data_IF_302382517804
#
_entry.id   IF_302382517804
#
_cell.length_a   1.000
_cell.length_b   1.000
_cell.length_c   1.000
_cell.angle_alpha   90.00
_cell.angle_beta   90.00
_cell.angle_gamma   90.00
#
_symmetry.space_group_name_H-M   'P 1'
#
loop_
_entity.id
_entity.type
_entity.pdbx_description
1 polymer ?
#
# COMPACT_ATOMS: atom_id res chain seq x y z
N UNK A 1 78.57 40.56 -38.03
CA UNK A 1 77.19 41.38 -37.44
C UNK A 1 75.86 40.31 -37.95
N UNK A 2 75.70 39.42 -36.48
CA UNK A 2 75.36 40.02 -35.16
C UNK A 2 73.76 40.53 -35.31
N UNK A 3 72.90 39.89 -34.66
CA UNK A 3 71.28 39.72 -34.06
C UNK A 3 70.23 39.35 -34.80
N UNK A 4 69.01 39.48 -34.76
CA UNK A 4 68.31 38.23 -34.05
C UNK A 4 67.02 38.54 -34.35
N UNK A 5 65.80 37.56 -33.75
CA UNK A 5 65.80 36.83 -32.60
C UNK A 5 65.20 35.58 -32.87
N UNK A 6 64.80 34.55 -32.13
CA UNK A 6 63.95 33.84 -31.85
C UNK A 6 62.61 33.75 -31.62
N UNK A 7 61.53 33.67 -31.85
CA UNK A 7 60.29 33.14 -31.08
C UNK A 7 58.90 32.65 -31.84
N UNK A 8 58.23 31.90 -31.32
CA UNK A 8 56.98 31.00 -31.98
C UNK A 8 56.80 29.92 -32.13
N UNK A 9 57.59 28.79 -32.09
CA UNK A 9 56.81 27.74 -32.64
C UNK A 9 56.84 26.74 -31.37
N UNK A 10 56.11 26.82 -30.27
CA UNK A 10 55.23 25.89 -29.29
C UNK A 10 53.64 26.26 -28.88
N UNK A 11 52.82 25.12 -29.23
CA UNK A 11 51.78 24.63 -28.69
C UNK A 11 50.80 24.03 -29.47
N UNK A 12 50.93 23.20 -30.06
CA UNK A 12 50.05 22.07 -30.87
C UNK A 12 49.30 20.96 -30.81
N UNK A 13 49.95 20.63 -29.54
CA UNK A 13 50.40 19.33 -29.41
C UNK A 13 49.04 18.60 -28.30
N UNK A 14 48.28 19.84 -27.48
CA UNK A 14 47.39 19.37 -26.48
C UNK A 14 45.80 19.38 -27.09
N UNK A 15 45.67 20.35 -27.86
CA UNK A 15 44.12 20.12 -28.72
C UNK A 15 44.08 18.70 -29.35
N UNK A 16 45.04 18.51 -29.53
CA UNK A 16 44.52 17.52 -31.06
C UNK A 16 44.63 15.73 -30.12
N UNK A 17 44.95 15.71 -28.95
CA UNK A 17 45.22 14.67 -28.00
C UNK A 17 43.48 14.84 -27.25
N UNK A 18 43.20 16.16 -27.11
CA UNK A 18 41.98 16.20 -26.40
C UNK A 18 40.55 15.95 -26.82
N UNK A 19 40.94 16.64 -28.59
CA UNK A 19 39.96 15.74 -29.39
C UNK A 19 39.57 14.22 -29.51
N UNK A 20 40.64 14.09 -29.77
CA UNK A 20 40.89 12.46 -30.26
C UNK A 20 40.06 11.09 -28.97
N UNK A 21 40.66 11.85 -27.45
CA UNK A 21 39.58 11.59 -26.06
C UNK A 21 38.31 11.82 -26.28
N UNK A 22 37.74 12.91 -26.19
CA UNK A 22 36.29 13.17 -27.08
C UNK A 22 35.87 12.90 -27.72
N UNK A 23 36.18 11.92 -28.76
CA UNK A 23 35.60 11.26 -29.91
C UNK A 23 35.72 9.76 -29.37
N UNK A 24 36.48 9.85 -28.54
CA UNK A 24 36.41 7.92 -28.24
C UNK A 24 35.56 8.04 -26.68
N UNK A 25 35.43 8.72 -25.97
CA UNK A 25 34.25 8.47 -25.43
C UNK A 25 32.80 9.04 -25.40
N UNK A 26 32.48 9.81 -26.73
CA UNK A 26 31.27 9.75 -27.08
C UNK A 26 30.37 8.78 -28.52
N UNK A 27 32.12 8.46 -29.10
CA UNK A 27 31.76 6.42 -29.56
C UNK A 27 31.35 5.64 -28.59
N UNK A 28 32.04 5.76 -27.44
CA UNK A 28 31.95 4.40 -26.64
C UNK A 28 30.17 4.77 -25.73
N UNK A 29 30.54 6.06 -25.91
CA UNK A 29 28.43 6.24 -25.32
C UNK A 29 27.19 5.94 -26.11
N UNK A 30 27.98 6.35 -27.88
CA UNK A 30 27.02 5.91 -29.21
C UNK A 30 26.86 4.49 -29.01
N UNK A 31 28.27 3.39 -29.03
CA UNK A 31 28.20 2.15 -29.23
C UNK A 31 27.23 1.49 -27.92
N UNK A 32 27.51 1.81 -26.68
CA UNK A 32 27.13 1.33 -25.38
C UNK A 32 25.25 2.12 -25.72
N UNK A 33 24.60 3.21 -25.95
CA UNK A 33 23.70 3.01 -26.38
C UNK A 33 22.73 2.34 -27.20
N UNK A 34 23.60 2.55 -28.30
CA UNK A 34 23.23 1.29 -29.50
C UNK A 34 22.93 0.02 -29.04
N UNK A 35 24.03 -0.19 -28.37
CA UNK A 35 24.12 -1.97 -27.90
C UNK A 35 22.41 -1.91 -27.06
N UNK A 36 22.03 -0.83 -26.07
CA UNK A 36 21.29 -0.97 -24.83
C UNK A 36 19.58 -0.83 -25.77
N UNK A 37 19.98 -0.14 -27.08
CA UNK A 37 18.79 0.24 -28.03
C UNK A 37 18.52 -1.49 -28.76
N UNK A 38 19.41 -2.32 -29.42
CA UNK A 38 19.56 -3.75 -30.06
C UNK A 38 18.96 -4.56 -28.59
N UNK A 39 19.53 -4.50 -27.14
CA UNK A 39 19.15 -5.25 -25.56
C UNK A 39 17.73 -4.90 -25.96
N UNK A 40 17.28 -3.97 -25.90
CA UNK A 40 15.51 -3.49 -26.11
C UNK A 40 14.47 -3.74 -27.24
N UNK A 41 15.24 -3.56 -28.56
CA UNK A 41 14.43 -4.46 -29.43
C UNK A 41 14.21 -5.66 -29.43
N UNK A 42 15.55 -6.47 -28.83
CA UNK A 42 15.63 -8.13 -28.89
C UNK A 42 14.70 -8.59 -27.88
N UNK A 43 14.00 -7.52 -27.08
CA UNK A 43 13.32 -8.18 -25.79
C UNK A 43 12.14 -7.92 -26.12
N UNK A 44 10.59 -8.74 -26.71
CA UNK A 44 9.96 -9.03 -26.72
C UNK A 44 8.90 -9.14 -25.33
N UNK A 45 9.26 -9.29 -24.39
CA UNK A 45 8.70 -9.02 -23.00
C UNK A 45 9.13 -7.71 -22.48
N UNK A 46 7.87 -7.21 -22.19
CA UNK A 46 8.08 -5.57 -21.89
C UNK A 46 8.08 -5.64 -20.22
N UNK A 47 9.13 -5.06 -19.98
CA UNK A 47 9.65 -5.14 -18.35
C UNK A 47 8.06 -4.31 -17.36
N UNK A 48 8.15 -4.84 -16.44
CA UNK A 48 7.17 -4.10 -15.80
C UNK A 48 7.14 -3.03 -15.01
N UNK A 49 6.57 -1.68 -15.63
CA UNK A 49 6.66 -0.68 -15.33
C UNK A 49 6.04 -0.11 -13.85
N UNK A 50 6.84 -0.54 -12.68
CA UNK A 50 6.18 -0.39 -11.46
C UNK A 50 5.42 1.43 -11.20
N UNK A 51 4.60 1.61 -11.36
CA UNK A 51 4.39 3.11 -11.01
C UNK A 51 5.12 4.04 -10.14
N UNK A 52 5.31 5.06 -9.82
CA UNK A 52 6.10 5.50 -9.22
C UNK A 52 5.45 6.53 -8.12
N UNK A 53 4.77 6.46 -7.24
CA UNK A 53 4.24 7.52 -6.08
C UNK A 53 3.28 7.68 -5.27
N UNK A 54 2.43 8.29 -4.63
CA UNK A 54 1.26 7.64 -4.11
C UNK A 54 0.13 6.99 -4.92
N UNK A 55 -0.99 6.13 -4.59
CA UNK A 55 -2.00 5.82 -5.10
C UNK A 55 -3.35 7.00 -5.32
N UNK A 56 -3.50 7.52 -6.63
CA UNK A 56 -4.26 7.71 -7.09
C UNK A 56 -5.88 7.51 -6.15
N UNK A 57 -6.67 9.10 -5.95
CA UNK A 57 -7.66 8.66 -5.26
C UNK A 57 -8.96 8.31 -6.18
N UNK A 58 -8.43 8.29 -7.45
CA UNK A 58 -9.51 7.50 -8.44
C UNK A 58 -9.88 6.14 -7.86
N UNK A 59 -8.15 5.73 -7.77
CA UNK A 59 -8.36 3.78 -7.53
C UNK A 59 -9.26 3.34 -6.57
N UNK A 60 -9.21 4.47 -5.20
CA UNK A 60 -9.79 4.27 -4.04
C UNK A 60 -11.45 4.48 -4.42
N UNK A 61 -12.12 5.68 -5.27
CA UNK A 61 -13.21 5.91 -5.75
C UNK A 61 -13.99 4.74 -6.79
N UNK A 62 -13.19 3.71 -7.54
CA UNK A 62 -12.95 2.96 -8.35
C UNK A 62 -13.56 1.68 -7.43
N UNK A 63 -13.18 1.43 -6.16
CA UNK A 63 -12.98 -0.01 -5.31
C UNK A 63 -14.33 0.54 -4.84
N UNK A 64 -14.34 1.88 -4.00
CA UNK A 64 -15.65 1.77 -3.35
C UNK A 64 -17.02 1.68 -4.49
N UNK A 65 -17.18 1.77 -5.89
CA UNK A 65 -17.88 1.83 -7.11
C UNK A 65 -18.35 -0.01 -7.21
N UNK A 66 -17.06 -0.62 -6.77
CA UNK A 66 -17.42 -1.86 -6.90
C UNK A 66 -17.81 -2.63 -6.03
N UNK A 67 -17.56 -2.19 -4.87
CA UNK A 67 -18.03 -2.94 -3.26
C UNK A 67 -19.89 -2.57 -3.91
N UNK A 68 -20.14 -1.41 -4.55
CA UNK A 68 -21.39 -1.25 -4.13
C UNK A 68 -21.66 0.33 -3.28
N UNK A 69 -22.48 1.36 -3.65
CA UNK A 69 -22.35 2.41 -3.02
C UNK A 69 -23.54 2.19 -1.50
N UNK A 70 -24.34 1.07 -1.63
CA UNK A 70 -25.61 1.17 -0.71
C UNK A 70 -24.38 0.25 0.09
N UNK A 71 -23.98 -0.73 -0.04
CA UNK A 71 -23.19 -1.59 0.85
C UNK A 71 -22.25 -0.50 1.23
N UNK A 72 -21.60 0.07 0.79
CA UNK A 72 -20.25 0.75 1.94
C UNK A 72 -20.87 2.03 2.44
N UNK A 73 -21.94 2.21 2.00
CA UNK A 73 -22.45 3.82 3.13
C UNK A 73 -23.58 3.06 4.12
N UNK A 74 -24.16 1.55 4.07
CA UNK A 74 -24.30 0.86 4.72
C UNK A 74 -23.52 0.58 6.57
N UNK A 75 -22.24 -0.03 5.49
CA UNK A 75 -21.20 -0.39 6.36
C UNK A 75 -20.80 1.13 7.22
N UNK A 76 -20.70 2.19 6.79
CA UNK A 76 -20.28 3.52 7.39
C UNK A 76 -21.38 3.55 8.66
N UNK A 77 -22.31 3.22 8.34
CA UNK A 77 -23.80 3.84 9.40
C UNK A 77 -23.95 2.84 9.98
N UNK A 78 -23.52 1.76 9.96
CA UNK A 78 -23.22 0.71 11.02
C UNK A 78 -21.99 1.11 11.71
N UNK A 79 -20.93 1.07 11.58
CA UNK A 79 -19.42 1.11 12.21
C UNK A 79 -20.02 2.76 12.92
N UNK A 80 -20.62 3.88 12.49
CA UNK A 80 -20.99 5.06 13.55
C UNK A 80 -21.98 4.61 14.81
N UNK A 81 -23.16 3.53 14.33
CA UNK A 81 -24.36 2.76 15.17
C UNK A 81 -22.99 2.19 16.25
N UNK A 82 -22.58 1.24 15.35
CA UNK A 82 -21.29 0.49 16.82
C UNK A 82 -20.86 1.17 17.58
N UNK A 83 -19.64 2.47 17.17
CA UNK A 83 -19.25 3.55 17.78
C UNK A 83 -19.73 4.07 18.63
N UNK A 84 -21.28 4.71 18.55
CA UNK A 84 -22.33 5.10 19.30
C UNK A 84 -23.00 4.23 20.36
N UNK A 85 -23.18 3.35 20.39
CA UNK A 85 -23.64 1.96 21.30
C UNK A 85 -21.83 1.75 22.49
N UNK A 86 -21.07 2.00 22.12
CA UNK A 86 -19.83 1.83 22.82
C UNK A 86 -19.57 2.83 23.15
N UNK A 87 -19.91 4.26 22.92
CA UNK A 87 -19.81 5.48 23.63
C UNK A 87 -20.79 5.69 25.08
N UNK A 88 -22.04 5.17 24.41
CA UNK A 88 -23.20 4.88 24.94
C UNK A 88 -22.94 4.12 26.77
N UNK A 89 -22.83 3.21 26.32
CA UNK A 89 -22.27 2.00 27.19
C UNK A 89 -21.14 2.58 28.52
N UNK A 90 -19.88 3.11 27.60
CA UNK A 90 -18.81 3.86 28.81
C UNK A 90 -19.63 5.15 29.67
N UNK A 91 -20.87 6.07 29.18
CA UNK A 91 -21.34 7.30 29.68
C UNK A 91 -21.78 6.56 30.65
N UNK A 92 -22.97 5.74 30.63
CA UNK A 92 -23.75 4.92 31.42
C UNK A 92 -23.03 4.66 32.41
N UNK A 93 -22.07 3.35 32.36
CA UNK A 93 -21.07 3.33 33.50
C UNK A 93 -20.63 4.29 34.03
N UNK A 94 -20.01 5.34 33.54
CA UNK A 94 -19.78 6.66 34.11
C UNK A 94 -20.90 7.24 35.38
N UNK A 95 -22.13 7.28 34.55
CA UNK A 95 -23.50 7.95 35.12
C UNK A 95 -23.28 6.68 36.57
N UNK A 96 -23.42 5.16 36.57
CA UNK A 96 -24.09 4.51 37.52
C UNK A 96 -23.04 4.32 38.60
N UNK A 97 -21.44 4.63 37.94
CA UNK A 97 -20.41 4.75 38.97
C UNK A 97 -20.53 5.59 40.12
N UNK A 98 -21.56 7.16 39.52
CA UNK A 98 -21.40 8.30 40.50
C UNK A 98 -22.66 8.24 41.12
N UNK A 99 -23.38 7.45 41.39
CA UNK A 99 -24.77 7.48 41.67
C UNK A 99 -24.44 6.35 42.99
N UNK A 100 -24.82 7.25 43.95
CA UNK A 100 -24.83 6.97 45.24
C UNK A 100 -25.53 5.90 45.58
N UNK A 101 -27.04 5.66 45.14
CA UNK A 101 -28.22 5.39 45.82
C UNK A 101 -28.43 3.86 45.40
N UNK A 102 -27.31 3.54 44.17
CA UNK A 102 -27.75 2.27 43.46
C UNK A 102 -26.86 0.84 44.45
N UNK A 103 -26.37 1.73 45.69
CA UNK A 103 -25.59 0.67 46.90
C UNK A 103 -26.55 0.16 47.91
N UNK A 104 -28.09 1.58 48.09
CA UNK A 104 -28.90 0.87 48.77
C UNK A 104 -29.82 0.50 48.15
N UNK A 105 -30.59 0.64 46.65
CA UNK A 105 -31.78 0.06 45.73
C UNK A 105 -31.38 -0.63 44.84
N UNK A 106 -31.53 -2.06 45.63
CA UNK A 106 -31.50 -3.12 44.59
C UNK A 106 -32.32 -3.05 43.00
N UNK A 107 -33.41 -2.55 42.97
CA UNK A 107 -34.42 -2.13 41.84
C UNK A 107 -33.31 -1.25 40.63
N UNK A 108 -33.28 0.10 41.33
CA UNK A 108 -32.22 0.34 41.15
C UNK A 108 -30.64 -0.07 40.00
N UNK A 109 -30.44 -0.69 40.59
CA UNK A 109 -29.24 -1.43 40.24
C UNK A 109 -29.76 -2.47 39.42
N UNK A 110 -30.71 -3.32 39.41
CA UNK A 110 -31.36 -4.43 38.43
C UNK A 110 -31.32 -3.26 37.26
N UNK A 111 -32.15 -2.36 37.20
CA UNK A 111 -32.52 -1.01 36.03
C UNK A 111 -31.11 -0.38 35.37
N UNK A 112 -30.23 -0.16 36.08
CA UNK A 112 -28.37 0.23 35.79
C UNK A 112 -27.89 -1.15 34.40
N UNK A 113 -27.82 -2.30 35.10
CA UNK A 113 -27.62 -3.23 35.15
C UNK A 113 -28.28 -3.97 33.45
N UNK A 114 -29.43 -3.87 33.50
CA UNK A 114 -30.34 -4.38 32.54
C UNK A 114 -29.90 -2.78 31.13
N UNK A 115 -29.80 -1.92 31.16
CA UNK A 115 -29.68 -0.90 30.55
C UNK A 115 -28.53 -1.01 29.99
N UNK A 116 -27.65 -1.53 30.84
CA UNK A 116 -25.86 -1.61 30.22
C UNK A 116 -26.04 -2.83 29.49
N UNK A 117 -26.76 -4.30 30.02
CA UNK A 117 -26.74 -5.12 29.20
C UNK A 117 -27.48 -4.91 27.48
N UNK A 118 -28.48 -3.87 27.50
CA UNK A 118 -29.21 -3.67 26.15
C UNK A 118 -28.12 -2.93 25.47
N UNK A 119 -27.09 -1.83 26.21
CA UNK A 119 -26.04 -1.58 25.26
C UNK A 119 -25.30 -2.27 24.81
N UNK A 120 -24.72 -3.24 25.42
CA UNK A 120 -23.75 -4.11 24.82
C UNK A 120 -24.70 -5.31 24.18
N UNK A 121 -25.73 -5.61 24.03
CA UNK A 121 -26.55 -6.81 22.87
C UNK A 121 -26.58 -5.96 21.72
N UNK A 122 -27.27 -4.11 21.81
CA UNK A 122 -27.02 -3.77 20.82
C UNK A 122 -25.54 -3.36 20.02
N UNK A 123 -24.27 -3.44 20.93
CA UNK A 123 -22.93 -3.24 20.39
C UNK A 123 -23.00 -4.46 19.28
N UNK A 124 -23.10 -5.70 20.20
CA UNK A 124 -22.85 -7.02 19.43
C UNK A 124 -23.54 -7.25 18.03
N UNK A 125 -25.22 -6.89 17.95
CA UNK A 125 -25.69 -6.38 17.26
C UNK A 125 -25.35 -6.38 15.76
N UNK A 126 -24.88 -4.60 16.72
CA UNK A 126 -24.62 -3.64 15.00
C UNK A 126 -23.34 -4.05 14.42
N UNK A 127 -22.50 -4.36 15.24
CA UNK A 127 -21.02 -5.24 14.61
C UNK A 127 -21.25 -6.25 13.84
N UNK A 128 -21.81 -7.33 13.98
CA UNK A 128 -22.02 -8.42 13.88
C UNK A 128 -22.63 -8.01 12.12
N UNK A 129 -23.65 -6.87 11.97
CA UNK A 129 -24.29 -6.74 10.82
C UNK A 129 -23.38 -6.00 10.24
N UNK A 130 -22.40 -4.89 11.26
CA UNK A 130 -21.12 -4.10 9.89
C UNK A 130 -20.20 -5.09 9.46
N UNK A 131 -19.51 -6.38 10.24
CA UNK A 131 -19.06 -7.45 9.70
C UNK A 131 -19.40 -8.12 8.43
N UNK A 132 -21.05 -8.23 8.73
CA UNK A 132 -21.47 -9.07 7.58
C UNK A 132 -21.62 -8.25 6.54
N UNK A 133 -22.15 -7.43 6.11
CA UNK A 133 -22.29 -6.04 5.28
C UNK A 133 -20.75 -5.77 4.72
N UNK A 134 -19.74 -5.39 5.36
CA UNK A 134 -18.33 -5.48 4.72
C UNK A 134 -18.05 -6.94 3.78
N UNK A 135 -18.16 -7.95 4.75
CA UNK A 135 -18.07 -9.44 4.25
C UNK A 135 -18.79 -9.50 2.66
N UNK A 136 -20.20 -9.52 2.48
CA UNK A 136 -20.97 -9.34 1.53
C UNK A 136 -20.50 -8.47 0.30
N UNK A 137 -20.30 -6.85 0.62
CA UNK A 137 -19.52 -6.16 0.07
C UNK A 137 -18.42 -6.33 -0.55
N UNK A 138 -17.69 -6.82 0.22
CA UNK A 138 -15.83 -7.72 -0.43
C UNK A 138 -16.34 -8.76 -1.56
N UNK A 139 -17.17 -9.68 -1.11
CA UNK A 139 -17.61 -11.06 -2.47
C UNK A 139 -18.05 -10.17 -3.32
N UNK A 140 -19.23 -9.26 -3.88
CA UNK A 140 -19.64 -8.41 -4.48
C UNK A 140 -18.17 -7.52 -5.02
N UNK A 141 -17.44 -6.79 -4.60
CA UNK A 141 -16.41 -6.21 -5.61
C UNK A 141 -15.10 -7.20 -6.10
N UNK A 142 -15.10 -8.40 -5.45
CA UNK A 142 -14.30 -9.47 -6.31
C UNK A 142 -14.86 -10.42 -7.38
N UNK A 143 -16.49 -10.47 -7.27
CA UNK A 143 -16.82 -10.87 -8.63
C UNK A 143 -16.75 -9.83 -9.83
N UNK A 144 -17.22 -8.58 -9.40
CA UNK A 144 -17.13 -7.92 -10.48
C UNK A 144 -15.89 -7.73 -11.27
N UNK A 145 -14.87 -7.08 -9.83
CA UNK A 145 -13.61 -7.31 -10.54
C UNK A 145 -12.87 -8.25 -11.30
N UNK A 146 -12.64 -9.25 -10.90
CA UNK A 146 -12.49 -10.79 -11.00
C UNK A 146 -12.92 -10.73 -12.85
N UNK A 147 -14.54 -11.01 -12.74
CA UNK A 147 -15.23 -10.99 -14.03
C UNK A 147 -14.70 -9.74 -14.90
N UNK A 148 -14.65 -8.42 -14.76
CA UNK A 148 -14.46 -7.43 -15.84
C UNK A 148 -13.00 -7.68 -16.15
N UNK A 149 -11.91 -8.16 -15.17
CA UNK A 149 -10.06 -8.31 -15.66
C UNK A 149 -10.40 -9.44 -16.82
N UNK A 150 -11.08 -10.47 -16.58
CA UNK A 150 -11.27 -12.04 -17.30
C UNK A 150 -12.12 -11.63 -18.65
N UNK A 151 -12.83 -10.15 -18.80
CA UNK A 151 -13.34 -9.73 -20.05
C UNK A 151 -12.87 -8.85 -20.63
N UNK A 152 -11.94 -8.46 -19.94
CA UNK A 152 -10.61 -7.67 -20.35
C UNK A 152 -9.60 -8.53 -21.56
N UNK A 153 -9.54 -9.38 -20.31
CA UNK A 153 -8.33 -10.32 -20.97
C UNK A 153 -8.73 -11.06 -22.39
N UNK A 154 -10.01 -11.64 -22.51
CA UNK A 154 -10.48 -12.33 -23.34
C UNK A 154 -10.78 -11.61 -24.48
N UNK A 155 -10.37 -10.34 -24.41
CA UNK A 155 -10.76 -8.97 -25.83
C UNK A 155 -9.38 -8.68 -26.85
N UNK A 156 -7.92 -8.85 -25.63
CA UNK A 156 -6.62 -8.72 -26.33
C UNK A 156 -6.19 -8.50 -27.23
N UNK A 157 -5.71 -8.42 -28.05
CA UNK A 157 -4.89 -8.69 -29.55
C UNK A 157 -4.06 -9.99 -29.25
N UNK A 158 -3.59 -10.48 -30.21
CA UNK A 158 -3.05 -11.72 -29.90
C UNK A 158 -1.29 -10.67 -29.37
N UNK A 159 -0.92 -9.74 -30.22
CA UNK A 159 0.42 -9.02 -29.74
C UNK A 159 0.69 -8.90 -28.37
N UNK A 160 -0.52 -8.51 -27.09
CA UNK A 160 -0.89 -8.36 -26.05
C UNK A 160 -0.14 -9.98 -25.60
N UNK A 161 -0.53 -10.49 -25.81
CA UNK A 161 -0.57 -12.04 -25.63
C UNK A 161 1.30 -12.39 -25.64
N UNK A 162 1.77 -12.41 -26.46
CA UNK A 162 3.13 -12.19 -27.24
C UNK A 162 3.91 -11.19 -26.29
N UNK A 163 3.88 -10.51 -25.99
CA UNK A 163 4.54 -9.36 -25.13
C UNK A 163 4.33 -9.45 -24.01
N UNK A 164 3.09 -9.86 -23.08
CA UNK A 164 3.05 -10.19 -21.71
C UNK A 164 3.12 -11.14 -21.58
N UNK A 165 4.24 -11.96 -20.79
CA UNK A 165 5.21 -12.95 -20.22
C UNK A 165 3.54 -13.74 -19.37
N UNK A 166 3.08 -14.91 -19.76
CA UNK A 166 2.26 -15.55 -19.06
C UNK A 166 1.73 -15.48 -17.66
N UNK A 167 3.05 -15.93 -16.77
CA UNK A 167 3.12 -15.63 -15.29
C UNK A 167 2.72 -14.59 -15.38
N UNK A 168 2.88 -13.34 -15.95
CA UNK A 168 1.84 -11.90 -15.31
C UNK A 168 0.57 -11.61 -15.46
N UNK A 169 0.01 -12.37 -16.15
CA UNK A 169 -1.40 -12.92 -16.08
C UNK A 169 -2.00 -13.30 -14.80
N UNK A 170 -0.82 -14.89 -14.90
CA UNK A 170 -1.40 -15.57 -13.60
C UNK A 170 -1.15 -14.97 -12.42
N UNK A 171 -0.11 -14.81 -12.28
CA UNK A 171 -0.14 -13.60 -10.76
C UNK A 171 -1.02 -12.51 -10.20
N UNK A 172 -1.42 -12.03 -12.02
CA UNK A 172 -2.82 -10.49 -11.56
C UNK A 172 -4.17 -11.48 -11.23
N UNK A 173 -4.39 -12.46 -11.73
CA UNK A 173 -5.59 -13.91 -11.61
C UNK A 173 -5.47 -14.46 -10.30
N UNK A 174 -4.15 -14.45 -9.59
CA UNK A 174 -3.81 -15.14 -8.16
C UNK A 174 -3.78 -14.37 -7.14
N UNK A 175 -2.34 -13.50 -7.09
CA UNK A 175 -2.01 -12.62 -5.91
C UNK A 175 -2.62 -11.36 -6.01
N UNK A 176 -2.92 -10.87 -6.93
CA UNK A 176 -3.93 -9.31 -7.19
C UNK A 176 -5.23 -9.56 -7.13
N UNK A 177 -5.89 -10.56 -7.06
CA UNK A 177 -7.04 -11.19 -6.47
C UNK A 177 -7.33 -11.69 -4.95
N UNK A 178 -6.38 -12.62 -5.02
CA UNK A 178 -6.24 -12.79 -3.22
C UNK A 178 -6.47 -11.70 -2.31
N UNK A 179 -5.22 -10.95 -2.74
CA UNK A 179 -4.74 -9.02 -1.77
C UNK A 179 -6.23 -8.66 -2.30
N UNK A 180 -7.05 -8.95 -3.24
CA UNK A 180 -8.51 -7.70 -2.85
C UNK A 180 -9.29 -8.77 -2.22
N UNK A 181 -9.54 -9.87 -2.54
CA UNK A 181 -10.20 -10.64 -1.65
C UNK A 181 -10.15 -10.91 -0.27
N UNK A 182 -8.87 -10.88 0.21
CA UNK A 182 -8.65 -11.09 1.71
C UNK A 182 -8.06 -10.48 2.27
N UNK A 183 -6.82 -9.57 1.59
CA UNK A 183 -6.20 -8.29 2.30
C UNK A 183 -7.12 -7.46 2.39
N UNK A 184 -7.22 -6.71 1.48
CA UNK A 184 -7.83 -5.32 1.29
C UNK A 184 -9.37 -5.27 2.28
N UNK A 185 -10.02 -5.96 2.86
CA UNK A 185 -11.26 -6.32 3.55
C UNK A 185 -10.66 -6.19 4.63
N UNK A 186 -9.95 -6.78 5.19
CA UNK A 186 -9.08 -6.51 6.63
C UNK A 186 -8.69 -5.56 6.86
N UNK A 187 -8.20 -4.64 6.36
CA UNK A 187 -7.47 -3.56 5.91
C UNK A 187 -8.79 -2.38 5.95
N UNK A 188 -9.53 -2.44 5.08
CA UNK A 188 -10.52 -1.44 5.50
C UNK A 188 -11.36 -1.38 6.66
N UNK A 189 -11.40 -2.43 7.28
CA UNK A 189 -12.10 -3.27 8.72
C UNK A 189 -11.35 -2.23 9.37
N UNK A 190 -9.99 -2.20 9.74
CA UNK A 190 -9.20 -1.77 10.68
C UNK A 190 -9.05 -0.29 10.35
N UNK A 191 -9.13 0.45 9.02
CA UNK A 191 -8.93 1.15 9.32
C UNK A 191 -10.22 2.36 9.38
N UNK A 192 -11.17 2.04 8.70
CA UNK A 192 -12.52 2.33 9.24
C UNK A 192 -12.91 2.23 11.01
N UNK A 193 -12.78 1.28 11.52
CA UNK A 193 -13.21 1.33 12.69
C UNK A 193 -12.38 1.66 13.56
N UNK A 194 -10.78 2.36 13.16
CA UNK A 194 -10.01 2.96 14.17
C UNK A 194 -9.94 4.44 14.19
N UNK A 195 -10.69 4.83 12.65
CA UNK A 195 -10.55 5.88 12.84
C UNK A 195 -11.75 6.73 13.33
N UNK A 196 -13.00 5.35 13.05
CA UNK A 196 -14.29 6.48 13.85
C UNK A 196 -13.91 6.02 15.73
N UNK A 197 -13.18 4.96 16.18
CA UNK A 197 -12.89 4.87 17.27
C UNK A 197 -11.55 6.42 17.81
N UNK A 198 -11.12 6.75 16.89
CA UNK A 198 -9.94 7.96 16.96
C UNK A 198 -11.17 9.25 16.97
N UNK A 199 -11.91 9.21 16.14
CA UNK A 199 -13.05 11.01 16.44
C UNK A 199 -13.99 10.25 17.33
N UNK A 200 -14.35 9.74 17.78
CA UNK A 200 -15.31 9.16 18.92
C UNK A 200 -14.18 9.26 20.05
N UNK A 201 -13.25 8.95 20.46
CA UNK A 201 -12.54 9.80 22.00
C UNK A 201 -12.12 10.87 21.77
N UNK A 202 -11.35 11.59 20.77
CA UNK A 202 -11.43 12.97 20.73
C UNK A 202 -12.78 13.54 20.97
N UNK A 203 -13.83 13.74 20.51
CA UNK A 203 -15.38 13.87 20.66
C UNK A 203 -15.78 14.10 22.49
N UNK A 204 -15.52 12.57 22.62
CA UNK A 204 -15.75 12.52 24.76
C UNK A 204 -15.14 13.16 25.01
N UNK A 205 -13.65 13.21 24.98
CA UNK A 205 -12.54 13.99 25.24
C UNK A 205 -12.65 15.70 25.83
N UNK A 206 -13.63 15.92 24.40
CA UNK A 206 -13.55 17.12 24.34
C UNK A 206 -14.73 18.36 24.89
N UNK A 207 -16.32 16.89 25.03
CA UNK A 207 -17.31 17.08 25.59
C UNK A 207 -16.50 17.05 27.17
N UNK A 208 -15.69 16.56 28.17
CA UNK A 208 -15.89 16.40 28.93
C UNK A 208 -14.41 17.72 29.31
N UNK A 209 -13.36 18.05 28.37
CA UNK A 209 -12.73 19.10 29.26
C UNK A 209 -12.29 19.57 27.60
N UNK A 210 -13.30 20.49 27.70
CA UNK A 210 -12.97 21.89 26.34
C UNK A 210 -11.51 22.25 26.02
N UNK A 211 -10.86 22.73 27.07
CA UNK A 211 -9.35 23.15 27.06
C UNK A 211 -8.56 21.99 26.35
N UNK A 212 -9.01 20.67 26.07
CA UNK A 212 -8.25 19.94 25.67
C UNK A 212 -8.15 20.12 24.06
N UNK A 213 -8.60 21.01 23.76
CA UNK A 213 -9.23 20.91 22.40
C UNK A 213 -7.69 21.94 21.54
N UNK A 214 -7.54 22.74 22.49
CA UNK A 214 -6.01 23.95 22.13
C UNK A 214 -4.54 22.55 22.40
N UNK A 215 -4.82 21.80 23.49
CA UNK A 215 -3.78 20.87 23.55
C UNK A 215 -3.43 20.08 21.67
N UNK A 216 -4.73 19.67 21.34
CA UNK A 216 -4.49 18.46 20.64
C UNK A 216 -4.26 18.95 18.87
N UNK A 217 -4.14 20.52 19.15
CA UNK A 217 -4.33 21.00 17.19
C UNK A 217 -2.38 20.61 17.51
N UNK A 218 -1.55 21.16 18.31
CA UNK A 218 -0.20 20.97 18.20
C UNK A 218 0.38 19.56 18.17
N UNK A 219 -0.27 18.60 18.66
CA UNK A 219 -0.13 16.89 18.49
C UNK A 219 -0.54 16.96 17.24
N UNK A 220 -1.63 16.94 16.71
CA UNK A 220 -1.83 16.33 15.37
C UNK A 220 -1.08 17.18 14.35
N UNK A 221 -0.64 18.46 14.36
CA UNK A 221 0.55 19.24 13.98
C UNK A 221 1.42 18.24 13.72
N UNK A 222 2.10 17.99 14.76
CA UNK A 222 3.38 16.98 15.08
C UNK A 222 3.49 15.64 14.30
N UNK A 223 2.09 15.08 14.70
CA UNK A 223 1.33 13.73 14.37
C UNK A 223 1.52 13.90 12.12
N UNK A 224 0.55 14.64 11.73
CA UNK A 224 1.03 14.98 10.55
C UNK A 224 2.21 15.00 9.93
N UNK A 225 3.07 15.62 9.93
CA UNK A 225 4.57 15.27 9.89
C UNK A 225 4.75 13.96 10.26
N UNK A 226 5.10 13.23 11.20
CA UNK A 226 5.75 12.21 11.56
C UNK A 226 5.27 10.87 10.70
N UNK A 227 3.69 11.28 10.33
CA UNK A 227 3.02 10.43 9.84
C UNK A 227 3.13 10.51 7.83
N UNK A 228 3.29 11.81 7.35
CA UNK A 228 4.44 12.04 6.51
C UNK A 228 5.72 11.40 6.09
N UNK A 229 6.29 11.40 6.94
CA UNK A 229 7.55 10.66 7.02
C UNK A 229 7.60 9.27 7.03
N UNK A 230 7.06 8.90 8.26
CA UNK A 230 6.58 7.29 8.01
C UNK A 230 5.88 6.51 6.87
N UNK A 231 5.24 7.29 6.15
CA UNK A 231 4.77 6.44 5.18
C UNK A 231 5.40 6.90 3.48
N UNK A 232 5.94 8.03 3.97
CA UNK A 232 7.14 8.12 2.42
C UNK A 232 8.10 6.72 2.74
N UNK A 233 9.00 6.52 3.73
CA UNK A 233 10.16 5.64 4.61
C UNK A 233 9.78 4.23 4.42
N UNK A 234 8.60 4.41 5.11
CA UNK A 234 7.28 2.71 4.86
C UNK A 234 7.41 2.54 3.20
N UNK A 235 6.95 3.13 2.36
CA UNK A 235 6.82 2.59 0.95
C UNK A 235 7.97 1.91 0.52
N UNK A 236 9.01 2.88 0.40
CA UNK A 236 10.75 2.64 0.02
C UNK A 236 10.64 1.37 0.91
N UNK A 237 10.47 0.81 1.69
CA UNK A 237 11.35 -0.48 2.57
C UNK A 237 10.49 -1.80 2.09
N UNK A 238 9.63 -1.39 2.07
CA UNK A 238 8.61 -2.27 1.06
C UNK A 238 8.74 -2.59 -0.40
N UNK A 239 9.17 -1.45 -1.23
CA UNK A 239 9.63 -1.79 -2.09
C UNK A 239 11.05 -2.27 -2.38
N UNK A 240 12.02 -2.00 -1.19
CA UNK A 240 13.33 -3.02 -0.89
C UNK A 240 13.05 -4.25 -0.95
N UNK A 241 12.18 -4.59 -0.64
CA UNK A 241 11.84 -5.79 0.03
C UNK A 241 11.17 -7.16 -0.75
N UNK A 242 10.57 -6.30 -1.22
CA UNK A 242 10.12 -7.20 -2.60
C UNK A 242 10.73 -7.21 -4.18
N UNK A 243 11.67 -6.39 -3.99
CA UNK A 243 12.74 -6.72 -5.01
C UNK A 243 13.88 -7.38 -4.18
N UNK A 244 14.01 -7.17 -3.20
CA UNK A 244 15.26 -8.19 -2.58
C UNK A 244 15.17 -9.73 -2.54
N UNK A 245 13.69 -10.23 -2.80
CA UNK A 245 13.05 -11.50 -2.42
C UNK A 245 13.55 -11.90 -3.66
N UNK A 246 13.46 -11.02 -5.07
CA UNK A 246 12.89 -12.06 -6.56
C UNK A 246 14.22 -12.35 -7.24
N UNK A 247 15.33 -11.87 -6.39
CA UNK A 247 16.57 -12.88 -7.18
C UNK A 247 16.85 -13.93 -6.34
N UNK A 248 16.55 -13.86 -4.99
CA UNK A 248 16.85 -15.01 -3.95
C UNK A 248 16.14 -16.55 -4.54
N UNK A 249 14.56 -16.19 -4.93
CA UNK A 249 13.48 -17.46 -5.40
C UNK A 249 14.04 -17.83 -7.11
N UNK A 250 15.24 -16.98 -7.60
CA UNK A 250 15.33 -17.25 -8.85
C UNK A 250 16.79 -18.07 -8.90
N UNK A 251 17.26 -17.21 -8.26
CA UNK A 251 18.97 -18.19 -8.49
C UNK A 251 18.50 -19.64 -7.15
N UNK A 252 17.63 -19.91 -6.85
CA UNK A 252 17.19 -21.31 -5.73
C UNK A 252 16.43 -22.18 -6.74
N UNK A 253 15.74 -21.69 -8.21
CA UNK A 253 15.27 -22.38 -8.88
C UNK A 253 16.04 -22.42 -9.93
N UNK A 254 17.45 -21.74 -10.07
CA UNK A 254 18.24 -21.87 -11.16
C UNK A 254 19.04 -23.11 -10.46
N UNK A 255 19.49 -23.15 -9.51
CA UNK A 255 20.32 -24.13 -8.62
C UNK A 255 19.49 -25.49 -8.68
N UNK A 256 18.17 -25.22 -8.18
CA UNK A 256 17.44 -26.19 -8.83
C UNK A 256 17.35 -27.44 -9.14
N UNK A 257 17.25 -26.53 -10.53
CA UNK A 257 17.31 -27.01 -12.00
C UNK A 257 18.62 -27.70 -13.15
N UNK A 258 19.80 -26.44 -12.02
CA UNK A 258 21.37 -26.80 -12.69
C UNK A 258 21.82 -28.01 -11.74
N UNK A 259 21.02 -28.60 -10.43
CA UNK A 259 21.75 -29.68 -9.59
C UNK A 259 22.71 -30.80 -10.05
N UNK A 260 22.17 -31.21 -11.27
CA UNK A 260 22.83 -32.13 -11.54
C UNK A 260 24.28 -31.96 -12.28
N UNK A 261 24.54 -30.27 -13.21
CA UNK A 261 25.59 -30.01 -13.56
C UNK A 261 26.34 -29.69 -12.71
N UNK A 262 25.94 -28.88 -11.40
CA UNK A 262 26.38 -28.25 -10.27
C UNK A 262 27.82 -29.50 -9.50
N UNK A 263 26.47 -30.50 -9.26
CA UNK A 263 27.74 -31.69 -8.70
C UNK A 263 28.25 -32.27 -9.84
N UNK A 264 28.30 -32.25 -10.84
CA UNK A 264 29.15 -32.87 -11.89
C UNK A 264 30.09 -31.79 -11.89
N UNK A 265 30.18 -30.67 -11.84
CA UNK A 265 31.70 -29.69 -12.28
C UNK A 265 32.27 -29.72 -10.63
N UNK A 266 31.67 -30.28 -9.34
CA UNK A 266 32.14 -30.18 -8.40
C UNK A 266 32.07 -28.46 -7.79
N UNK A 267 31.36 -27.80 -7.89
CA UNK A 267 31.30 -26.68 -7.66
C UNK A 267 30.69 -25.96 -6.52
N UNK A 268 29.81 -27.17 -5.50
CA UNK A 268 29.53 -26.87 -4.47
C UNK A 268 30.38 -26.55 -3.56
N UNK A 269 30.34 -26.10 -2.44
CA UNK A 269 31.06 -25.93 -1.17
C UNK A 269 30.94 -26.96 -0.32
N UNK A 270 31.90 -27.39 0.64
CA UNK A 270 32.13 -29.41 0.71
C UNK A 270 31.24 -29.04 2.32
#
# INVERSE_FOLDING_TARGET
SVTSADSLMGGGGSLRRRTKRQDSHDSVASAASLKKKQEVEGKLIETEKSQTGGVEFAVYKHYIKSVGIFLSVATLVLNFVFQAFQIGSNLWLTQWANDQNVANDTGLRDMYLGVYGAFGFGQVTSYFFCSLTLALGCIFCSKVLHGTLLSYVFRWPMELFDTTPLGRVVNRFSKDVDTIDNVLPMLWRMVISQAFAVLATIVVISLSTPIFLAVIVPIAFLYYFAQRFYVATSRQLMRLESVSRSPIYSHFSETVTGASAIRAYNVGDP
#
